data_IF_984095815475
#
_entry.id   IF_984095815475
#
_cell.length_a   1.000
_cell.length_b   1.000
_cell.length_c   1.000
_cell.angle_alpha   90.00
_cell.angle_beta   90.00
_cell.angle_gamma   90.00
#
_symmetry.space_group_name_H-M   'P 1'
#
loop_
_entity.id
_entity.type
_entity.pdbx_description
1 polymer ?
#
# COMPACT_ATOMS: atom_id res chain seq x y z
N UNK A 1 -7.50 -28.03 -18.97
CA UNK A 1 -7.66 -28.06 -17.79
C UNK A 1 -7.72 -26.66 -17.70
N UNK A 2 -8.84 -26.13 -17.07
CA UNK A 2 -8.92 -24.44 -17.30
C UNK A 2 -8.71 -23.93 -15.33
N UNK A 3 -6.84 -23.06 -15.51
CA UNK A 3 -6.74 -22.94 -13.82
C UNK A 3 -7.92 -22.44 -13.50
N UNK A 4 -8.10 -22.77 -11.98
CA UNK A 4 -9.55 -22.40 -10.99
C UNK A 4 -8.99 -21.22 -10.51
N UNK A 5 -10.36 -20.30 -10.95
CA UNK A 5 -10.50 -18.81 -11.10
C UNK A 5 -10.07 -18.11 -9.67
N UNK A 6 -9.40 -17.32 -9.71
CA UNK A 6 -8.58 -16.26 -8.47
C UNK A 6 -9.30 -15.08 -8.29
N UNK A 7 -9.39 -14.57 -7.24
CA UNK A 7 -10.07 -13.38 -7.30
C UNK A 7 -9.06 -12.59 -6.46
N UNK A 8 -8.90 -11.51 -6.85
CA UNK A 8 -7.81 -10.59 -6.07
C UNK A 8 -8.86 -8.82 -5.85
N UNK A 9 -8.71 -7.85 -5.01
CA UNK A 9 -9.29 -7.05 -4.54
C UNK A 9 -7.83 -5.97 -5.07
N UNK A 10 -8.44 -5.11 -5.02
CA UNK A 10 -7.02 -3.98 -5.32
C UNK A 10 -7.70 -2.94 -4.42
N UNK A 11 -7.06 -2.08 -3.46
CA UNK A 11 -7.72 -0.69 -2.74
C UNK A 11 -6.71 0.14 -3.78
N UNK A 12 -7.36 1.09 -3.58
CA UNK A 12 -6.70 2.67 -4.12
C UNK A 12 -6.19 2.01 -5.71
N UNK A 13 -6.98 1.76 -6.34
CA UNK A 13 -6.93 1.00 -8.13
C UNK A 13 -6.86 2.29 -8.80
N UNK A 14 -7.55 3.20 -8.45
CA UNK A 14 -7.94 4.95 -9.60
C UNK A 14 -6.49 5.07 -10.15
N UNK A 15 -5.04 4.29 -9.65
CA UNK A 15 -3.87 5.41 -10.24
C UNK A 15 -2.96 5.16 -9.80
N UNK A 16 -2.08 5.33 -9.82
CA UNK A 16 -0.12 5.08 -9.25
C UNK A 16 -0.24 3.37 -9.30
N UNK A 17 0.57 2.97 -8.26
CA UNK A 17 0.91 1.74 -7.83
C UNK A 17 -0.57 0.67 -7.95
N UNK A 18 -1.81 0.81 -7.04
CA UNK A 18 -3.11 0.38 -7.34
C UNK A 18 -3.08 0.09 -8.74
N UNK A 19 -3.26 1.09 -9.48
CA UNK A 19 -3.71 0.85 -11.30
C UNK A 19 -2.35 -0.39 -11.49
N UNK A 20 -1.31 0.00 -11.67
CA UNK A 20 -0.11 -0.95 -11.87
C UNK A 20 -0.30 -2.35 -11.42
N UNK A 21 -0.85 -2.42 -10.12
CA UNK A 21 -0.67 -3.63 -9.65
C UNK A 21 -1.82 -4.32 -10.32
N UNK A 22 -3.22 -3.83 -10.48
CA UNK A 22 -4.42 -4.08 -11.04
C UNK A 22 -4.10 -4.92 -12.82
N UNK A 23 -3.28 -4.21 -13.28
CA UNK A 23 -2.64 -4.34 -14.49
C UNK A 23 -1.35 -5.39 -14.51
N UNK A 24 -0.42 -5.68 -13.44
CA UNK A 24 -0.03 -6.82 -13.64
C UNK A 24 -0.71 -7.86 -12.56
N UNK A 25 -1.43 -7.80 -12.23
CA UNK A 25 -2.26 -9.33 -11.47
C UNK A 25 -3.16 -9.72 -12.48
N UNK A 26 -3.62 -8.89 -13.70
CA UNK A 26 -4.21 -9.45 -14.76
C UNK A 26 -3.67 -10.13 -16.02
N UNK A 27 -2.22 -10.23 -15.62
CA UNK A 27 -1.06 -11.43 -16.60
C UNK A 27 -1.69 -12.29 -16.43
N UNK A 28 -1.94 -12.27 -14.73
CA UNK A 28 -1.71 -14.03 -14.44
C UNK A 28 -3.18 -14.88 -14.89
N UNK A 29 -3.31 -16.12 -15.34
CA UNK A 29 -4.14 -16.12 -15.58
C UNK A 29 -5.11 -17.11 -14.82
N UNK A 30 -6.41 -16.86 -15.24
CA UNK A 30 -7.79 -16.95 -14.34
C UNK A 30 -7.76 -16.11 -12.83
N UNK A 31 -7.43 -14.86 -13.09
CA UNK A 31 -7.56 -13.49 -12.28
C UNK A 31 -8.32 -13.15 -12.73
N UNK A 32 -9.53 -12.76 -11.57
CA UNK A 32 -10.98 -11.87 -11.58
C UNK A 32 -10.33 -10.67 -10.66
N UNK A 33 -10.58 -9.44 -11.25
CA UNK A 33 -10.56 -8.24 -10.12
C UNK A 33 -11.38 -7.58 -9.58
N UNK A 34 -11.46 -7.12 -8.72
CA UNK A 34 -12.12 -6.07 -7.38
C UNK A 34 -11.43 -5.11 -7.50
N UNK A 35 -11.49 -3.75 -8.13
CA UNK A 35 -11.46 -2.80 -7.87
C UNK A 35 -11.65 -1.57 -7.00
N UNK A 36 -11.07 -1.33 -6.09
CA UNK A 36 -11.83 -0.35 -5.06
C UNK A 36 -10.85 1.04 -5.34
N UNK A 37 -11.51 2.39 -5.00
CA UNK A 37 -11.31 3.43 -4.92
C UNK A 37 -12.72 4.51 -4.86
N UNK A 38 -12.28 5.82 -4.57
CA UNK A 38 -13.13 6.89 -4.54
C UNK A 38 -14.18 7.75 -5.87
N UNK A 39 -12.48 7.33 -7.09
CA UNK A 39 -12.97 8.06 -8.21
C UNK A 39 -13.66 6.86 -9.09
N UNK A 40 -14.74 6.68 -9.25
CA UNK A 40 -15.89 5.49 -10.51
C UNK A 40 -15.16 5.75 -11.65
N UNK A 41 -15.38 6.86 -12.51
CA UNK A 41 -14.92 6.82 -13.39
C UNK A 41 -13.43 6.43 -14.18
N UNK A 42 -12.28 6.51 -13.11
CA UNK A 42 -11.15 5.82 -13.38
C UNK A 42 -11.19 4.58 -13.29
N UNK A 43 -11.91 4.08 -12.19
CA UNK A 43 -12.25 2.36 -11.81
C UNK A 43 -12.71 1.26 -13.32
N UNK A 44 -14.06 2.67 -13.66
CA UNK A 44 -14.10 2.01 -15.14
C UNK A 44 -13.76 1.93 -16.14
N UNK A 45 -12.97 3.18 -16.12
CA UNK A 45 -11.56 3.04 -17.26
C UNK A 45 -10.41 2.11 -17.64
N UNK A 46 -10.01 1.84 -16.10
CA UNK A 46 -9.31 0.76 -15.67
C UNK A 46 -9.53 -0.66 -16.11
N UNK A 47 -11.40 -1.39 -15.58
CA UNK A 47 -11.87 -1.85 -15.73
C UNK A 47 -12.24 -2.41 -17.33
N UNK A 48 -12.35 -1.43 -17.96
CA UNK A 48 -12.58 -1.66 -19.47
C UNK A 48 -11.22 -2.31 -20.17
N UNK A 49 -10.07 -1.49 -19.57
CA UNK A 49 -8.82 -1.58 -20.39
C UNK A 49 -8.03 -3.28 -20.03
N UNK A 50 -8.51 -3.83 -19.24
CA UNK A 50 -8.17 -5.12 -18.44
C UNK A 50 -8.48 -6.23 -19.08
N UNK A 51 -7.40 -7.06 -19.49
CA UNK A 51 -8.00 -8.39 -20.35
C UNK A 51 -8.71 -9.31 -19.62
N UNK A 52 -8.97 -9.31 -18.06
CA UNK A 52 -9.92 -10.02 -17.32
C UNK A 52 -10.98 -9.30 -16.68
N UNK A 53 -11.78 -10.58 -16.37
CA UNK A 53 -13.36 -9.75 -15.82
C UNK A 53 -12.86 -9.34 -14.85
N UNK A 54 -13.47 -7.84 -14.57
CA UNK A 54 -13.05 -7.12 -13.36
C UNK A 54 -14.39 -6.14 -13.33
N UNK A 55 -14.54 -6.05 -11.73
CA UNK A 55 -15.41 -5.36 -11.43
C UNK A 55 -15.07 -4.46 -10.78
N UNK A 56 -15.72 -3.05 -10.04
CA UNK A 56 -15.29 -2.35 -9.62
C UNK A 56 -16.27 -1.19 -8.58
N UNK A 57 -16.19 -1.40 -7.25
CA UNK A 57 -16.78 -0.39 -6.23
C UNK A 57 -15.51 1.12 -5.91
N UNK A 58 -16.92 2.34 -6.16
CA UNK A 58 -16.69 3.50 -5.84
C UNK A 58 -16.80 3.42 -4.47
N UNK A 59 -16.07 3.40 -3.27
CA UNK A 59 -15.74 4.08 -2.46
C UNK A 59 -14.23 4.68 -1.18
N UNK A 60 -15.15 5.49 -0.61
CA UNK A 60 -14.07 6.04 0.40
C UNK A 60 -13.96 5.42 1.75
N UNK A 61 -12.70 4.39 1.96
CA UNK A 61 -12.59 3.48 3.10
C UNK A 61 -12.77 4.31 4.28
N UNK A 62 -12.48 5.68 4.22
CA UNK A 62 -12.45 6.09 5.54
C UNK A 62 -14.06 6.29 6.36
N UNK A 63 -14.76 5.69 5.53
CA UNK A 63 -16.44 6.15 5.91
C UNK A 63 -16.35 4.57 6.54
N UNK A 64 -17.29 4.30 8.02
CA UNK A 64 -17.65 3.30 8.31
C UNK A 64 -18.42 2.34 7.71
N UNK A 65 -18.82 2.51 6.99
CA UNK A 65 -19.95 1.97 5.60
C UNK A 65 -19.22 0.99 5.19
N UNK A 66 -17.92 1.37 4.52
CA UNK A 66 -17.27 1.41 3.68
C UNK A 66 -16.60 -0.32 3.31
N UNK A 67 -16.44 -0.81 4.26
CA UNK A 67 -15.60 -2.46 4.19
C UNK A 67 -17.02 -2.99 4.30
N UNK A 68 -18.74 -2.97 4.34
CA UNK A 68 -19.74 -3.59 4.52
C UNK A 68 -20.39 -3.15 2.51
N UNK A 69 -19.84 -1.87 2.23
CA UNK A 69 -20.09 -1.98 0.96
C UNK A 69 -19.54 -2.80 -0.16
N UNK A 70 -18.54 -2.44 0.31
CA UNK A 70 -17.12 -3.46 -0.34
C UNK A 70 -17.64 -5.14 -0.43
N UNK A 71 -17.63 -5.63 0.62
CA UNK A 71 -18.15 -6.95 1.09
C UNK A 71 -19.57 -7.17 0.67
N UNK A 72 -20.40 -6.79 0.61
CA UNK A 72 -21.70 -7.07 -0.04
C UNK A 72 -21.72 -6.42 -1.58
N UNK A 73 -20.86 -5.95 -2.55
CA UNK A 73 -20.07 -5.91 -3.75
C UNK A 73 -19.91 -7.23 -3.98
N UNK A 74 -18.47 -7.80 -3.07
CA UNK A 74 -17.48 -8.93 -3.37
C UNK A 74 -18.64 -10.03 -3.43
N UNK A 75 -19.89 -10.24 -2.63
CA UNK A 75 -20.50 -11.18 -1.86
C UNK A 75 -21.50 -11.88 -3.20
N UNK A 76 -22.12 -10.40 -3.80
CA UNK A 76 -22.77 -10.32 -4.96
C UNK A 76 -22.75 -10.89 -6.33
N UNK A 77 -20.92 -10.89 -6.55
CA UNK A 77 -19.87 -11.19 -7.58
C UNK A 77 -19.19 -12.16 -7.60
N UNK A 78 -18.85 -12.31 -6.69
CA UNK A 78 -17.51 -13.92 -6.13
C UNK A 78 -18.16 -14.18 -4.60
N UNK A 79 -17.56 -15.80 -4.64
CA UNK A 79 -18.11 -17.02 -3.60
C UNK A 79 -16.79 -16.85 -3.15
N UNK A 80 -15.61 -15.93 -3.77
CA UNK A 80 -14.38 -16.66 -2.85
C UNK A 80 -13.46 -15.01 -2.85
N UNK A 81 -11.90 -14.93 -2.21
CA UNK A 81 -11.31 -14.34 -2.43
C UNK A 81 -9.77 -14.68 -1.64
N UNK A 82 -8.90 -14.32 -3.01
CA UNK A 82 -7.89 -15.33 -2.74
C UNK A 82 -6.33 -14.16 -3.02
N UNK A 83 -6.67 -12.98 -3.15
CA UNK A 83 -5.61 -11.98 -2.46
C UNK A 83 -6.23 -10.41 -2.47
N UNK A 84 -6.26 -9.92 -0.98
CA UNK A 84 -6.42 -8.71 -0.38
C UNK A 84 -5.57 -7.85 -1.18
N UNK A 85 -5.27 -6.67 -1.65
CA UNK A 85 -4.39 -5.84 -1.69
C UNK A 85 -5.07 -4.51 -1.33
N UNK A 86 -4.34 -4.13 0.27
CA UNK A 86 -4.45 -2.92 1.08
C UNK A 86 -3.22 -1.52 0.65
N UNK A 87 -3.82 -1.26 -0.80
CA UNK A 87 -2.89 -0.05 -1.06
C UNK A 87 -3.09 1.27 -1.39
N UNK A 88 -4.98 1.57 -0.62
CA UNK A 88 -5.12 2.50 -0.39
C UNK A 88 -4.36 3.70 0.45
N UNK A 89 -4.31 4.72 0.73
CA UNK A 89 -3.68 5.46 1.16
C UNK A 89 -2.91 7.04 0.63
N UNK A 90 -2.66 7.81 1.93
CA UNK A 90 -2.12 9.16 1.00
C UNK A 90 -0.72 9.57 2.04
N UNK A 91 -0.38 10.52 2.20
CA UNK A 91 0.52 11.44 2.65
C UNK A 91 0.47 12.99 3.20
N UNK A 92 -0.12 13.73 4.18
CA UNK A 92 -0.13 14.95 3.63
C UNK A 92 1.43 15.95 4.58
N UNK A 93 1.94 16.34 4.61
CA UNK A 93 3.29 16.74 4.74
C UNK A 93 2.99 17.93 5.44
N UNK A 94 3.94 18.61 6.54
CA UNK A 94 3.62 19.37 7.98
C UNK A 94 4.98 18.66 8.66
N UNK A 95 5.33 19.56 9.45
CA UNK A 95 5.66 19.48 10.60
C UNK A 95 4.75 19.56 12.16
N UNK A 96 4.78 18.84 13.12
CA UNK A 96 3.31 18.49 14.11
C UNK A 96 3.08 20.40 14.58
N UNK A 97 4.12 20.95 14.85
CA UNK A 97 3.94 21.92 14.97
C UNK A 97 2.71 23.17 14.22
N UNK A 98 3.39 22.61 12.84
CA UNK A 98 2.44 23.28 11.76
C UNK A 98 0.50 22.62 11.55
N UNK A 99 0.54 21.32 11.53
CA UNK A 99 -0.20 20.60 11.06
C UNK A 99 -1.24 20.00 12.39
N UNK A 100 -0.80 19.82 13.45
CA UNK A 100 -1.33 19.31 14.65
C UNK A 100 -2.16 18.22 14.34
N UNK A 101 -2.81 17.54 16.00
CA UNK A 101 -3.53 16.44 16.10
C UNK A 101 -4.18 16.01 14.65
N UNK A 102 -4.62 16.81 14.05
CA UNK A 102 -5.81 16.69 12.44
C UNK A 102 -5.03 16.20 11.85
N UNK A 103 -3.67 16.60 11.33
CA UNK A 103 -2.63 15.46 10.61
C UNK A 103 -2.50 13.94 10.78
N UNK A 104 -2.59 14.06 12.33
CA UNK A 104 -2.29 12.87 12.71
C UNK A 104 -3.60 11.64 12.88
N UNK A 105 -4.92 11.89 12.96
CA UNK A 105 -5.44 11.64 12.72
C UNK A 105 -6.21 11.40 11.31
N UNK A 106 -6.07 12.01 10.12
CA UNK A 106 -6.63 11.30 8.80
C UNK A 106 -5.63 10.69 8.21
N UNK A 107 -4.53 10.58 8.92
CA UNK A 107 -3.45 9.38 8.19
C UNK A 107 -3.59 8.22 8.71
N UNK A 108 -3.56 8.32 10.02
CA UNK A 108 -4.01 6.83 11.42
C UNK A 108 -5.49 6.39 10.61
N UNK A 109 -6.68 7.10 10.47
CA UNK A 109 -7.98 6.97 9.64
C UNK A 109 -7.53 6.22 8.32
N UNK A 110 -7.06 6.87 7.51
CA UNK A 110 -6.76 6.24 6.31
C UNK A 110 -5.89 4.99 5.94
N UNK A 111 -4.78 5.15 6.79
CA UNK A 111 -3.58 4.06 6.44
C UNK A 111 -3.61 3.23 7.32
N UNK A 112 -4.19 3.18 8.23
CA UNK A 112 -4.57 2.18 9.31
C UNK A 112 -5.47 1.57 9.29
N UNK A 113 -6.64 2.70 10.08
CA UNK A 113 -8.12 1.98 10.27
C UNK A 113 -9.01 1.65 9.42
N UNK A 114 -8.88 2.37 8.39
CA UNK A 114 -9.24 2.03 6.98
C UNK A 114 -8.96 0.44 6.50
N UNK A 115 -7.64 0.62 6.51
CA UNK A 115 -7.38 -1.11 6.23
C UNK A 115 -7.45 -2.41 7.53
N UNK A 116 -7.58 -1.96 8.21
CA UNK A 116 -7.81 -2.87 9.67
C UNK A 116 -9.53 -3.57 9.53
N UNK A 117 -10.23 -2.29 9.48
CA UNK A 117 -11.75 -2.20 9.24
C UNK A 117 -12.20 -3.40 7.78
N UNK A 118 -11.86 -2.97 6.92
CA UNK A 118 -11.85 -3.42 5.59
C UNK A 118 -11.20 -5.23 5.67
N UNK A 119 -9.94 -5.24 6.08
CA UNK A 119 -9.41 -6.68 6.80
C UNK A 119 -10.33 -7.41 7.39
N UNK A 120 -10.78 -6.65 8.45
CA UNK A 120 -12.16 -7.34 9.48
C UNK A 120 -12.94 -8.12 8.96
N UNK A 121 -14.16 -7.00 7.45
CA UNK A 121 -14.59 -7.81 7.30
C UNK A 121 -15.03 -8.66 6.17
N UNK A 122 -13.32 -8.87 5.57
CA UNK A 122 -13.06 -9.85 4.40
C UNK A 122 -11.98 -11.03 4.77
N UNK A 123 -11.92 -11.02 6.02
CA UNK A 123 -11.11 -12.22 6.83
C UNK A 123 -11.51 -13.15 6.60
N UNK A 124 -12.94 -13.50 6.89
CA UNK A 124 -14.02 -14.91 6.79
C UNK A 124 -14.07 -15.39 5.55
N UNK A 125 -14.11 -14.34 4.30
CA UNK A 125 -13.83 -14.89 3.20
C UNK A 125 -12.63 -15.45 2.62
N UNK A 126 -11.50 -14.78 3.13
CA UNK A 126 -10.41 -14.74 3.00
C UNK A 126 -9.98 -16.59 3.48
N UNK A 127 -10.33 -16.40 5.07
CA UNK A 127 -9.85 -17.63 5.22
C UNK A 127 -10.74 -18.97 4.64
N UNK A 128 -12.03 -19.00 4.07
CA UNK A 128 -12.61 -20.04 2.88
C UNK A 128 -12.19 -20.18 2.16
N UNK A 129 -11.52 -18.97 1.47
CA UNK A 129 -10.51 -19.69 0.28
C UNK A 129 -9.27 -19.90 0.40
N UNK A 130 -8.69 -20.34 1.40
CA UNK A 130 -7.32 -20.54 1.78
C UNK A 130 -7.08 -21.97 0.85
N UNK A 131 -6.01 -21.87 0.32
CA UNK A 131 -4.80 -20.87 0.60
C UNK A 131 -5.09 -19.61 -0.14
N UNK A 132 -4.83 -18.60 0.27
CA UNK A 132 -5.37 -16.74 0.31
C UNK A 132 -4.41 -16.21 0.54
N UNK A 133 -4.43 -14.67 0.66
CA UNK A 133 -3.23 -13.56 0.75
C UNK A 133 -3.75 -12.44 0.53
N UNK A 134 -2.67 -11.56 1.89
CA UNK A 134 -3.46 -10.46 2.36
C UNK A 134 -1.98 -9.72 2.27
N UNK A 135 -1.84 -8.67 1.15
CA UNK A 135 -0.67 -7.47 1.38
C UNK A 135 -0.91 -6.41 1.34
N UNK A 136 -0.16 -6.03 2.79
CA UNK A 136 -0.18 -4.46 2.70
C UNK A 136 0.50 -3.43 2.22
N UNK A 137 0.41 -2.12 1.86
CA UNK A 137 1.38 -1.73 1.14
C UNK A 137 1.66 -0.52 2.08
N UNK A 138 2.74 -0.92 2.70
CA UNK A 138 3.26 0.12 4.12
C UNK A 138 3.60 1.33 3.36
N UNK A 139 5.20 1.19 3.87
CA UNK A 139 6.61 2.27 3.21
C UNK A 139 7.53 1.67 4.18
N UNK A 140 8.81 2.51 3.53
CA UNK A 140 9.93 2.74 4.20
C UNK A 140 10.23 3.92 5.24
N UNK A 141 9.00 4.75 4.81
CA UNK A 141 8.79 5.86 6.30
C UNK A 141 8.39 5.32 7.38
N UNK A 142 7.47 3.96 7.46
CA UNK A 142 7.09 2.92 8.48
C UNK A 142 8.63 2.22 9.31
N UNK A 143 9.31 2.22 8.74
CA UNK A 143 10.96 1.52 8.99
C UNK A 143 12.21 3.51 9.95
N UNK A 144 11.53 4.15 8.72
CA UNK A 144 13.03 4.98 9.08
C UNK A 144 12.14 6.54 8.74
N UNK A 145 12.00 7.02 10.15
CA UNK A 145 10.83 8.42 9.90
C UNK A 145 11.92 9.71 9.77
N UNK A 146 11.58 10.35 9.55
CA UNK A 146 11.60 12.25 8.73
C UNK A 146 11.03 13.19 9.43
N UNK A 147 11.98 14.21 9.51
CA UNK A 147 11.14 15.44 9.62
C UNK A 147 10.02 15.40 8.72
N UNK A 148 8.90 16.42 9.31
CA UNK A 148 7.66 16.79 8.52
C UNK A 148 6.86 15.66 7.60
N UNK A 149 7.15 14.57 8.03
CA UNK A 149 6.59 13.33 8.18
C UNK A 149 6.39 12.52 8.50
N UNK A 150 6.01 12.59 9.93
CA UNK A 150 5.87 12.52 11.38
C UNK A 150 4.25 11.28 11.66
N UNK A 151 3.36 11.89 11.32
CA UNK A 151 2.23 11.53 11.17
C UNK A 151 1.92 10.65 10.26
N UNK A 152 2.23 10.62 8.76
CA UNK A 152 2.25 9.22 7.70
C UNK A 152 3.36 8.39 8.69
N UNK A 153 4.65 8.76 9.22
CA UNK A 153 5.65 7.42 9.59
C UNK A 153 4.54 6.90 10.37
N UNK A 154 4.05 7.42 11.59
CA UNK A 154 3.51 6.71 12.52
C UNK A 154 2.42 5.73 12.03
N UNK A 155 1.17 6.12 10.85
CA UNK A 155 0.13 5.41 10.50
C UNK A 155 0.77 4.38 9.48
N UNK A 156 2.13 4.35 8.99
CA UNK A 156 3.25 3.04 8.14
C UNK A 156 3.69 2.93 9.46
N UNK A 157 3.87 2.92 10.66
CA UNK A 157 4.62 1.83 11.55
C UNK A 157 3.89 0.83 11.94
N UNK A 158 2.48 1.61 12.46
CA UNK A 158 1.30 1.24 13.09
C UNK A 158 0.73 -0.34 12.17
N UNK A 159 0.93 0.38 10.76
CA UNK A 159 0.46 -0.94 9.42
C UNK A 159 1.52 -2.40 9.20
N UNK A 160 2.98 -1.53 9.77
CA UNK A 160 3.94 -2.54 9.85
C UNK A 160 3.64 -3.94 11.00
N UNK A 161 3.48 -3.13 12.16
CA UNK A 161 3.52 -4.02 13.16
C UNK A 161 2.36 -4.55 13.30
N UNK A 162 1.42 -4.31 12.90
CA UNK A 162 -0.19 -4.95 12.57
C UNK A 162 0.37 -6.04 11.41
N UNK A 163 0.54 -5.68 10.36
CA UNK A 163 1.03 -6.86 9.59
C UNK A 163 2.03 -7.89 10.20
N UNK A 164 2.81 -7.93 10.90
CA UNK A 164 3.90 -8.94 11.44
C UNK A 164 2.84 -9.42 12.52
N UNK A 165 2.00 -9.15 13.50
CA UNK A 165 1.02 -9.68 14.14
C UNK A 165 0.15 -10.46 13.13
N UNK A 166 -0.55 -10.25 12.75
CA UNK A 166 -2.28 -10.96 11.93
C UNK A 166 -1.41 -11.97 10.63
N UNK A 167 0.22 -11.52 10.26
CA UNK A 167 0.37 -13.31 9.59
C UNK A 167 0.95 -14.53 10.32
N UNK A 168 1.05 -13.91 11.82
CA UNK A 168 1.52 -14.90 12.82
C UNK A 168 0.19 -15.71 13.22
N UNK A 169 -0.82 -15.45 12.83
CA UNK A 169 -2.31 -14.97 14.00
C UNK A 169 -3.22 -15.91 12.55
N UNK A 170 -2.87 -15.74 11.11
CA UNK A 170 -3.79 -16.06 9.72
C UNK A 170 -3.06 -16.96 9.10
N UNK A 171 -1.56 -17.27 9.66
CA UNK A 171 -0.83 -18.21 8.83
C UNK A 171 -1.63 -20.13 9.15
N UNK A 172 -2.24 -20.49 10.74
CA UNK A 172 -2.42 -21.31 10.42
C UNK A 172 -4.06 -22.04 10.31
N UNK A 173 -4.59 -20.98 9.77
CA UNK A 173 -5.89 -20.71 8.42
C UNK A 173 -5.58 -21.02 7.13
N UNK A 174 -4.47 -20.62 6.74
CA UNK A 174 -4.26 -20.84 5.53
C UNK A 174 -3.88 -19.42 4.98
N UNK A 175 -3.98 -18.22 5.77
CA UNK A 175 -4.09 -16.91 4.78
C UNK A 175 -2.81 -16.51 5.14
N UNK A 176 -1.95 -16.45 3.85
CA UNK A 176 -0.52 -15.54 3.77
C UNK A 176 -0.82 -13.78 4.25
N UNK A 177 -0.16 -13.20 5.36
CA UNK A 177 0.17 -12.12 5.41
C UNK A 177 1.13 -11.61 5.21
N UNK A 178 1.49 -10.51 4.13
CA UNK A 178 2.71 -9.54 4.07
C UNK A 178 3.24 -8.35 3.38
N UNK A 179 3.76 -7.87 3.28
CA UNK A 179 3.70 -6.19 3.51
C UNK A 179 4.76 -5.59 2.01
N UNK A 180 4.42 -4.80 1.50
CA UNK A 180 5.28 -3.80 0.66
C UNK A 180 5.80 -2.29 1.21
N UNK A 181 7.40 -2.57 1.29
CA UNK A 181 7.75 -0.97 1.62
C UNK A 181 8.52 -0.35 0.44
N UNK A 182 7.62 0.67 -0.01
CA UNK A 182 7.60 1.38 -1.23
C UNK A 182 8.63 2.20 -0.48
N UNK A 183 9.65 2.97 -1.41
CA UNK A 183 10.74 4.12 -0.77
C UNK A 183 9.51 5.05 -1.93
N UNK A 184 10.59 6.02 -2.52
CA UNK A 184 10.30 7.23 -3.49
C UNK A 184 9.98 6.52 -4.38
N UNK A 185 8.61 6.69 -4.85
CA UNK A 185 8.10 6.15 -5.74
C UNK A 185 6.37 7.20 -6.46
N UNK A 186 7.09 8.22 -7.66
CA UNK A 186 6.26 9.22 -7.83
C UNK A 186 4.98 8.51 -8.54
N UNK A 187 4.55 9.23 -7.95
CA UNK A 187 2.75 8.74 -8.37
C UNK A 187 1.90 10.15 -8.55
N UNK A 188 0.72 10.04 -9.10
CA UNK A 188 -0.38 11.25 -8.85
C UNK A 188 -0.47 11.83 -7.44
N UNK A 189 -0.37 11.31 -6.50
CA UNK A 189 -0.62 11.50 -4.80
C UNK A 189 0.68 11.63 -4.15
N UNK A 190 1.56 11.63 -4.56
CA UNK A 190 3.25 11.91 -4.53
C UNK A 190 4.11 12.16 -5.86
N UNK A 191 3.64 13.78 -6.05
CA UNK A 191 4.31 13.81 -7.19
C UNK A 191 5.96 14.46 -6.90
N UNK A 192 7.07 13.94 -7.29
CA UNK A 192 8.18 13.84 -6.79
C UNK A 192 9.09 14.39 -7.80
N UNK A 193 8.58 15.00 -8.63
CA UNK A 193 9.52 16.13 -10.09
C UNK A 193 10.87 16.47 -9.71
N UNK A 194 11.00 16.78 -8.46
CA UNK A 194 12.35 17.67 -8.06
C UNK A 194 13.38 16.64 -7.57
N UNK A 195 13.29 15.36 -7.59
CA UNK A 195 14.40 13.88 -7.42
C UNK A 195 14.69 13.43 -8.79
N UNK A 196 13.90 13.44 -9.60
CA UNK A 196 14.25 13.19 -11.14
C UNK A 196 15.40 14.07 -11.71
N UNK A 197 15.80 15.10 -11.42
CA UNK A 197 16.68 16.52 -11.77
C UNK A 197 18.07 15.87 -11.31
N UNK A 198 18.38 15.21 -9.85
CA UNK A 198 19.53 14.78 -9.64
C UNK A 198 20.15 13.28 -9.68
N UNK A 199 21.31 13.07 -10.49
CA UNK A 199 21.88 11.93 -10.50
C UNK A 199 21.35 10.80 -9.22
N UNK A 200 22.09 11.41 -8.14
CA UNK A 200 22.20 10.98 -6.98
C UNK A 200 20.98 10.46 -6.55
N UNK A 201 19.66 10.69 -7.01
CA UNK A 201 18.53 10.63 -5.89
C UNK A 201 17.65 9.95 -7.15
N UNK A 202 18.00 9.96 -8.55
CA UNK A 202 17.51 9.03 -9.42
C UNK A 202 17.58 7.48 -8.84
N UNK A 203 18.63 7.40 -8.03
CA UNK A 203 18.89 5.97 -7.77
C UNK A 203 17.83 5.59 -6.61
N UNK A 204 17.01 6.53 -6.19
CA UNK A 204 16.43 6.02 -4.57
C UNK A 204 15.13 6.25 -5.02
N UNK A 205 14.70 6.37 -6.04
CA UNK A 205 13.45 6.31 -7.01
C UNK A 205 13.03 4.77 -7.86
N UNK A 206 12.03 4.16 -7.29
CA UNK A 206 11.20 3.25 -7.80
C UNK A 206 9.91 3.50 -8.44
N UNK A 207 9.43 2.45 -9.59
CA UNK A 207 8.53 2.75 -10.12
C UNK A 207 7.28 1.89 -10.07
N UNK A 208 5.66 2.76 -10.10
CA UNK A 208 4.41 1.72 -9.91
C UNK A 208 4.56 0.34 -10.06
N UNK A 209 5.30 -0.04 -11.36
CA UNK A 209 5.46 -0.98 -11.86
C UNK A 209 6.24 -2.44 -10.81
N UNK A 210 7.16 -1.65 -10.40
CA UNK A 210 8.70 -2.22 -9.73
C UNK A 210 7.65 -2.42 -8.23
N UNK A 211 6.82 -1.74 -7.49
CA UNK A 211 5.90 -2.21 -6.78
C UNK A 211 4.68 -3.16 -6.37
N UNK A 212 4.29 -3.60 -8.09
CA UNK A 212 3.09 -4.44 -8.31
C UNK A 212 3.79 -5.39 -8.25
N UNK A 213 5.09 -5.78 -9.20
CA UNK A 213 5.94 -6.93 -9.09
C UNK A 213 6.31 -7.24 -7.58
N UNK A 214 6.40 -6.42 -6.14
CA UNK A 214 6.85 -6.93 -5.44
C UNK A 214 5.94 -7.03 -4.34
N UNK A 215 4.42 -6.46 -5.09
CA UNK A 215 3.22 -6.88 -4.36
C UNK A 215 3.04 -8.49 -5.04
N UNK A 216 3.21 -8.99 -6.16
CA UNK A 216 2.98 -10.17 -6.34
C UNK A 216 3.64 -11.22 -5.86
N UNK A 217 5.20 -10.76 -5.84
CA UNK A 217 5.98 -11.52 -5.27
C UNK A 217 5.89 -11.84 -3.38
N UNK A 218 4.93 -10.97 -2.83
CA UNK A 218 4.48 -10.94 -1.60
C UNK A 218 3.37 -11.83 -1.42
N UNK A 219 2.11 -11.20 -1.90
CA UNK A 219 1.00 -11.91 -2.15
C UNK A 219 0.84 -13.79 -3.06
N UNK A 220 0.67 -13.93 -3.64
CA UNK A 220 0.90 -15.17 -4.86
C UNK A 220 2.01 -15.92 -4.95
N UNK A 221 3.40 -15.08 -4.08
CA UNK A 221 4.48 -15.81 -4.17
C UNK A 221 4.94 -16.34 -2.84
N UNK A 222 3.76 -15.83 -1.76
CA UNK A 222 4.12 -16.05 -0.20
C UNK A 222 5.40 -15.45 0.45
N UNK A 223 6.18 -14.35 -0.16
CA UNK A 223 7.25 -13.90 0.54
C UNK A 223 6.67 -12.51 1.62
N UNK A 224 6.78 -12.75 3.01
CA UNK A 224 6.55 -11.72 4.25
C UNK A 224 6.40 -10.07 3.83
N UNK A 225 8.15 -9.79 3.62
CA UNK A 225 8.19 -8.60 3.50
C UNK A 225 9.08 -8.30 1.83
N UNK A 226 8.79 -7.06 0.99
CA UNK A 226 10.09 -6.51 0.21
C UNK A 226 9.81 -5.13 0.55
N UNK A 227 11.28 -4.51 -0.22
CA UNK A 227 11.76 -3.15 -0.42
C UNK A 227 11.20 -2.97 -1.29
N UNK A 228 10.94 -1.93 -2.11
CA UNK A 228 11.32 -1.08 -3.27
C UNK A 228 11.60 0.26 -3.59
N UNK A 229 12.81 0.39 -4.02
CA UNK A 229 14.07 -0.64 -4.35
C UNK A 229 14.72 -1.36 -3.09
N UNK A 230 15.16 -2.14 -3.08
CA UNK A 230 15.42 -3.67 -2.39
C UNK A 230 16.53 -2.55 -1.51
N UNK A 231 17.37 -1.84 -1.55
CA UNK A 231 18.63 -1.29 -0.53
C UNK A 231 17.82 -0.31 0.45
N UNK A 232 16.99 -0.08 0.01
CA UNK A 232 16.36 0.44 1.23
C UNK A 232 16.06 -0.26 2.98
N UNK A 233 16.28 -1.79 2.72
CA UNK A 233 16.53 -2.40 3.78
C UNK A 233 17.20 -2.45 4.27
N UNK A 234 18.42 -1.89 3.84
CA UNK A 234 20.08 -1.11 4.50
C UNK A 234 19.54 0.12 5.41
N UNK A 235 18.87 0.70 4.89
CA UNK A 235 18.57 1.89 5.92
C UNK A 235 17.43 1.73 6.95
N UNK A 236 16.35 0.49 6.85
CA UNK A 236 15.88 0.09 7.49
C UNK A 236 16.51 -0.66 9.11
N UNK A 237 17.65 -1.95 8.33
CA UNK A 237 17.95 -2.72 9.49
C UNK A 237 19.24 -1.76 10.32
N UNK A 238 19.74 -0.73 9.72
CA UNK A 238 20.97 0.76 10.41
C UNK A 238 20.22 1.26 11.09
N UNK A 239 18.39 1.52 10.98
CA UNK A 239 17.45 2.18 11.67
C UNK A 239 17.95 1.27 13.37
N UNK A 240 17.42 -0.17 12.93
CA UNK A 240 17.57 -0.67 14.54
C UNK A 240 18.46 -1.03 14.94
N UNK A 241 19.68 -1.42 14.61
CA UNK A 241 20.91 -1.93 14.44
C UNK A 241 22.10 -0.31 14.99
N UNK A 242 21.85 0.83 14.51
CA UNK A 242 22.67 1.59 15.03
C UNK A 242 21.61 2.82 15.11
N UNK A 243 20.43 2.81 15.64
CA UNK A 243 19.27 4.06 16.15
C UNK A 243 20.50 5.57 16.32
N UNK A 244 21.26 5.84 16.83
CA UNK A 244 21.82 7.18 17.14
C UNK A 244 22.60 7.66 15.68
N UNK A 245 23.34 6.70 15.11
CA UNK A 245 24.30 6.83 14.26
C UNK A 245 23.07 7.36 13.01
N UNK A 246 22.32 6.72 12.85
CA UNK A 246 20.23 7.36 11.81
C UNK A 246 19.96 8.44 12.20
N UNK A 247 19.85 8.77 13.30
CA UNK A 247 19.46 9.70 13.57
C UNK A 247 20.88 11.05 14.15
N UNK A 248 21.33 11.40 13.67
CA UNK A 248 22.48 11.92 13.44
C UNK A 248 22.60 12.12 12.38
N UNK A 249 22.47 11.43 10.97
CA UNK A 249 22.91 11.24 9.59
C UNK A 249 20.87 12.01 9.32
N UNK A 250 20.12 11.42 10.02
CA UNK A 250 18.94 12.02 9.45
C UNK A 250 18.93 13.47 10.13
N UNK A 251 18.88 13.65 11.43
CA UNK A 251 18.89 15.18 11.72
C UNK A 251 20.08 16.55 11.20
N UNK A 252 20.67 15.92 10.61
CA UNK A 252 22.22 16.30 10.11
C UNK A 252 21.35 17.18 8.73
N UNK A 253 21.68 18.55 8.34
CA UNK A 253 21.27 19.36 6.77
C UNK A 253 21.46 18.43 5.77
N UNK A 254 22.78 17.67 5.72
CA UNK A 254 22.39 16.97 4.48
C UNK A 254 21.09 16.20 4.04
N UNK A 255 20.18 15.98 5.13
CA UNK A 255 19.01 14.88 5.07
C UNK A 255 18.15 15.85 4.07
N UNK A 256 18.07 17.27 4.67
CA UNK A 256 17.13 18.04 4.32
C UNK A 256 17.58 18.55 2.79
N UNK A 257 19.14 18.42 2.14
CA UNK A 257 19.07 18.66 1.02
C UNK A 257 19.02 17.33 0.45
N UNK A 258 18.71 16.00 0.26
CA UNK A 258 18.36 15.02 -0.43
C UNK A 258 16.79 14.92 -0.83
N UNK A 259 16.24 15.62 -0.06
CA UNK A 259 14.45 15.30 -0.17
C UNK A 259 14.43 16.77 -0.32
N UNK A 260 13.92 17.77 -1.36
CA UNK A 260 12.95 19.05 -1.32
C UNK A 260 11.76 18.81 -0.66
N UNK A 261 11.57 20.14 -0.10
CA UNK A 261 10.15 20.13 0.66
C UNK A 261 9.50 20.17 -0.86
N UNK A 262 8.39 19.32 -0.74
CA UNK A 262 7.21 19.22 -2.06
C UNK A 262 6.65 20.18 -1.54
N UNK A 263 6.34 21.16 -3.04
CA UNK A 263 5.11 22.16 -2.95
C UNK A 263 3.80 21.79 -2.49
N UNK A 264 3.02 22.36 -1.98
CA UNK A 264 1.63 22.15 -1.18
C UNK A 264 0.84 21.82 -3.04
N UNK A 265 0.56 20.88 -2.88
CA UNK A 265 -0.77 20.53 -3.64
C UNK A 265 -2.19 20.98 -2.99
N UNK A 266 -2.38 21.89 -3.69
CA UNK A 266 -4.06 23.06 -3.32
C UNK A 266 -4.89 22.04 -4.12
N UNK A 267 -5.63 21.62 -3.05
CA UNK A 267 -6.71 20.89 -3.00
C UNK A 267 -7.16 19.59 -3.46
#
# INVERSE_FOLDING_TARGET
>A
MSSPTKVALVTGASSGIGAATARRLARDPGTELVLVARRGELLAELAASLPVPTTWVAADLTRPEAPDLVRAHLGATHDRLDLLVNNAGAGWRGSFAETGWENVHRHMELNFDAVVRLTEALLPLLRRSAPSAIVNVASTAGRVSRAKSGAYSASKFALIGWTDALNLEEAPHGVHVGMVLPGFIPTEGFPQAELRDKALTRLLLGTPEQVAEAIHEVGPGGKAERYVPRKYALAAHLRVLAPSLTRRVLGGGAANTLVPAASESKD
#
